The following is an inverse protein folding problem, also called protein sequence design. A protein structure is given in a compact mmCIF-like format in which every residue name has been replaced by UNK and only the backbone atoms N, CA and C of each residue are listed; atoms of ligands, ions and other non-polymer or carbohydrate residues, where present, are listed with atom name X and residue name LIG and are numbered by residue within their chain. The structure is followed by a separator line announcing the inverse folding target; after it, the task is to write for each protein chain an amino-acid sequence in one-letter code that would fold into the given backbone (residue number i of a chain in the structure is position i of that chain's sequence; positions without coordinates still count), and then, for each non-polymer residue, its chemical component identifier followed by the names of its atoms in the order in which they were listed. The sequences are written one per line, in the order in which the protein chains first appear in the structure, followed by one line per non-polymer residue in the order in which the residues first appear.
data_IF_917153052550
#
_entry.id   IF_917153052550
#
_cell.length_a   1.000
_cell.length_b   1.000
_cell.length_c   1.000
_cell.angle_alpha   90.00
_cell.angle_beta   90.00
_cell.angle_gamma   90.00
#
_symmetry.space_group_name_H-M   'P 1'
#
loop_
_entity.id
_entity.type
_entity.pdbx_description
1 polymer ?
#
# COMPACT_ATOMS: atom_id res chain seq x y z
N UNK A 1 3.75 -6.36 11.26
CA UNK A 1 4.31 -7.43 10.76
C UNK A 1 3.81 -8.82 11.46
N UNK A 2 3.83 -8.98 13.26
CA UNK A 2 3.23 -10.58 13.46
C UNK A 2 1.94 -10.60 12.69
N UNK A 3 1.33 -10.19 12.78
CA UNK A 3 -0.37 -10.15 12.20
C UNK A 3 -0.07 -10.88 10.68
N UNK A 4 0.30 -9.83 9.61
CA UNK A 4 0.93 -10.53 8.40
C UNK A 4 1.49 -11.61 8.61
N UNK A 5 2.44 -12.10 9.68
CA UNK A 5 2.98 -13.53 9.49
C UNK A 5 2.67 -14.77 9.95
N UNK A 6 1.24 -14.22 10.97
CA UNK A 6 0.16 -15.14 10.78
C UNK A 6 -1.02 -15.35 9.74
N UNK A 7 -1.05 -14.23 9.15
CA UNK A 7 -2.27 -14.49 8.05
C UNK A 7 -1.59 -15.12 6.74
N UNK A 8 0.00 -14.74 6.83
CA UNK A 8 0.84 -15.60 5.20
C UNK A 8 0.30 -17.23 5.44
N UNK A 9 0.84 -17.29 6.82
CA UNK A 9 1.07 -18.69 7.23
C UNK A 9 -0.60 -19.84 6.55
N UNK A 10 -2.02 -18.57 6.99
CA UNK A 10 -3.02 -18.86 6.71
C UNK A 10 -3.24 -19.09 4.84
N UNK A 11 -2.42 -18.10 3.96
CA UNK A 11 -2.46 -17.67 2.93
C UNK A 11 -3.64 -16.33 2.74
N UNK A 12 -3.87 -15.56 3.56
CA UNK A 12 -4.86 -14.74 4.11
C UNK A 12 -3.91 -13.25 3.33
N UNK A 13 -4.62 -12.23 2.53
CA UNK A 13 -3.82 -11.33 1.74
C UNK A 13 -2.97 -10.52 2.82
N UNK A 14 -2.27 -9.81 3.07
CA UNK A 14 -1.46 -8.86 3.72
C UNK A 14 -2.43 -7.71 4.54
N UNK A 15 -2.12 -7.21 5.56
CA UNK A 15 -2.83 -6.12 6.03
C UNK A 15 -1.67 -4.88 5.82
N UNK A 16 -2.01 -3.70 4.90
CA UNK A 16 -1.55 -3.08 4.96
C UNK A 16 -1.53 -1.57 5.80
N UNK A 17 -0.08 -1.18 6.37
CA UNK A 17 -0.24 -0.59 7.49
C UNK A 17 -1.07 0.96 6.85
N UNK A 18 -1.81 1.56 8.04
CA UNK A 18 -2.46 3.07 8.00
C UNK A 18 -2.18 3.77 8.61
N UNK A 19 -1.63 4.93 8.92
CA UNK A 19 -1.44 6.43 9.60
C UNK A 19 -2.64 6.68 10.37
N UNK A 20 -3.86 6.73 9.69
CA UNK A 20 -5.33 7.04 10.65
C UNK A 20 -5.76 6.12 11.35
N UNK A 21 -5.50 4.56 11.19
CA UNK A 21 -5.41 3.41 11.76
C UNK A 21 -4.63 3.32 13.20
N UNK A 22 -3.48 3.67 12.76
CA UNK A 22 -2.70 3.56 13.81
C UNK A 22 -2.67 5.32 14.98
N UNK A 23 -2.98 6.18 14.47
CA UNK A 23 -3.40 7.68 14.96
C UNK A 23 -4.31 6.87 16.22
N UNK A 24 -5.34 6.24 15.85
CA UNK A 24 -6.66 5.87 16.66
C UNK A 24 -6.29 4.93 17.25
N UNK A 25 -5.55 4.07 16.90
CA UNK A 25 -5.09 3.03 18.02
C UNK A 25 -4.13 3.58 18.94
N UNK A 26 -2.90 4.31 19.09
CA UNK A 26 -2.30 5.25 19.60
C UNK A 26 -3.32 6.35 21.04
N UNK A 27 -4.11 7.06 19.94
CA UNK A 27 -4.87 7.78 21.11
C UNK A 27 -5.54 6.92 21.64
N UNK A 28 -5.83 5.53 21.70
CA UNK A 28 -6.47 4.82 22.72
C UNK A 28 -5.49 4.14 23.47
N UNK A 29 -4.26 3.80 23.35
CA UNK A 29 -3.87 2.89 24.04
C UNK A 29 -3.06 4.44 25.39
N UNK A 30 -2.88 5.83 24.72
CA UNK A 30 -2.41 6.64 25.46
C UNK A 30 -4.14 7.33 26.84
N UNK A 31 -4.56 7.20 25.94
CA UNK A 31 -6.08 7.54 26.99
C UNK A 31 -6.27 6.23 28.30
N UNK A 32 -6.01 4.93 28.18
CA UNK A 32 -5.95 3.88 28.65
C UNK A 32 -4.60 3.96 29.69
N UNK A 33 -3.55 4.18 29.16
CA UNK A 33 -2.51 4.22 29.98
C UNK A 33 -2.40 5.55 30.97
N UNK A 34 -3.03 6.62 30.77
CA UNK A 34 -3.37 8.03 31.23
C UNK A 34 -4.42 7.27 32.81
N UNK A 35 -5.19 6.88 32.09
CA UNK A 35 -6.39 6.20 33.71
C UNK A 35 -6.03 4.78 34.17
N UNK A 36 -4.79 4.40 33.96
CA UNK A 36 -4.34 3.00 34.43
C UNK A 36 -5.40 1.72 34.42
N UNK A 37 -5.78 1.71 33.02
CA UNK A 37 -7.10 1.25 32.86
C UNK A 37 -7.96 0.71 33.33
N UNK A 38 -8.23 1.39 34.22
CA UNK A 38 -9.76 1.99 35.16
C UNK A 38 -10.63 2.28 34.55
N UNK A 39 -10.72 1.85 33.38
CA UNK A 39 -11.84 2.41 32.12
C UNK A 39 -12.66 0.73 31.13
N UNK A 40 -13.55 0.80 30.33
CA UNK A 40 -13.67 -0.26 29.14
C UNK A 40 -12.38 -0.07 28.85
N UNK A 41 -11.98 -1.33 28.14
CA UNK A 41 -10.80 -1.62 27.21
C UNK A 41 -10.94 -1.68 25.96
N UNK A 42 -12.00 -1.16 25.72
CA UNK A 42 -12.51 -1.01 24.21
C UNK A 42 -13.31 0.21 23.83
N UNK A 43 -13.96 0.80 24.88
CA UNK A 43 -14.12 2.42 24.74
C UNK A 43 -13.48 3.40 25.24
N UNK A 44 -13.28 4.60 24.34
CA UNK A 44 -12.67 5.80 25.67
C UNK A 44 -13.06 6.07 26.87
N UNK A 45 -12.16 6.61 27.78
CA UNK A 45 -12.43 6.80 29.33
C UNK A 45 -13.37 7.69 29.39
N UNK A 46 -13.61 8.41 28.64
CA UNK A 46 -14.53 9.46 28.44
C UNK A 46 -15.99 8.86 28.23
N UNK A 47 -15.96 7.30 27.52
CA UNK A 47 -17.25 6.96 27.50
C UNK A 47 -17.55 6.69 25.99
N UNK A 48 -17.28 7.98 24.99
CA UNK A 48 -17.05 7.09 22.87
C UNK A 48 -16.70 5.76 22.61
N UNK A 49 -17.32 5.52 21.93
CA UNK A 49 -17.56 4.10 21.93
C UNK A 49 -16.24 3.96 20.76
N UNK A 50 -15.41 2.70 21.11
CA UNK A 50 -14.43 2.42 20.08
C UNK A 50 -14.62 2.23 18.32
N UNK A 51 -16.09 2.03 18.86
CA UNK A 51 -16.15 2.23 16.93
C UNK A 51 -16.54 3.61 16.25
N UNK A 52 -17.02 5.01 17.05
CA UNK A 52 -17.36 6.36 16.93
C UNK A 52 -15.59 6.71 17.03
N UNK A 53 -14.64 6.18 17.56
CA UNK A 53 -13.23 6.79 17.98
C UNK A 53 -13.35 6.20 16.81
N UNK A 54 -12.66 5.08 16.17
CA UNK A 54 -11.89 4.48 14.99
C UNK A 54 -12.67 5.46 13.93
N UNK A 55 -13.88 5.69 13.71
CA UNK A 55 -14.62 6.12 12.35
C UNK A 55 -14.38 7.58 12.54
N UNK A 56 -13.84 8.27 13.28
CA UNK A 56 -12.98 9.63 13.53
C UNK A 56 -11.74 9.64 12.96
N UNK A 57 -10.93 8.82 13.01
CA UNK A 57 -9.38 8.66 12.51
C UNK A 57 -9.37 8.56 11.33
N UNK A 58 -10.57 7.28 10.80
CA UNK A 58 -10.43 6.92 9.78
C UNK A 58 -11.92 6.55 9.12
N UNK A 59 -12.45 7.54 8.72
CA UNK A 59 -13.60 7.71 7.65
C UNK A 59 -13.73 6.95 6.59
N UNK A 60 -15.39 6.67 6.17
CA UNK A 60 -15.12 6.21 4.65
C UNK A 60 -15.32 4.64 4.92
N UNK A 61 -14.81 4.05 6.36
CA UNK A 61 -14.76 2.07 6.63
C UNK A 61 -15.79 1.95 5.88
N UNK A 62 -15.87 0.49 5.31
CA UNK A 62 -16.82 -0.55 5.21
C UNK A 62 -16.95 -1.17 6.59
N UNK A 63 -15.83 -1.67 7.21
CA UNK A 63 -15.81 -3.08 8.12
C UNK A 63 -14.37 -2.12 9.20
N UNK A 64 -14.85 -2.31 10.28
CA UNK A 64 -13.85 -2.34 11.37
C UNK A 64 -13.51 -3.24 12.47
N UNK A 65 -12.62 -3.43 12.89
CA UNK A 65 -12.26 -4.31 14.28
C UNK A 65 -11.02 -3.64 14.93
N UNK A 66 -11.33 -4.31 16.32
CA UNK A 66 -10.78 -3.65 17.57
C UNK A 66 -10.32 -5.17 18.29
N UNK A 67 -8.48 -4.93 18.90
CA UNK A 67 -7.92 -5.78 19.61
C UNK A 67 -7.35 -4.47 20.80
N UNK A 68 -7.60 -5.02 21.99
CA UNK A 68 -6.75 -4.02 23.12
C UNK A 68 -6.58 -5.28 24.01
N UNK A 69 -5.19 -5.03 24.39
CA UNK A 69 -4.41 -5.80 25.33
C UNK A 69 -3.53 -4.85 26.30
N UNK A 70 -3.50 -4.97 27.85
CA UNK A 70 -2.57 -4.70 28.80
C UNK A 70 -1.68 -5.69 28.75
N UNK A 71 -0.34 -5.39 29.39
CA UNK A 71 0.58 -6.47 28.97
C UNK A 71 2.05 -5.91 29.23
N UNK A 72 3.01 -6.69 29.63
CA UNK A 72 4.45 -6.11 29.82
C UNK A 72 4.41 -5.56 28.01
N UNK A 73 5.67 -4.45 27.94
CA UNK A 73 6.35 -3.85 26.49
C UNK A 73 6.76 -4.99 26.04
N UNK A 74 6.00 -5.98 25.10
CA UNK A 74 6.86 -6.53 24.23
C UNK A 74 5.42 -7.58 23.45
N UNK A 75 6.17 -7.07 22.04
CA UNK A 75 4.97 -6.90 20.70
C UNK A 75 4.98 -8.32 20.43
N UNK A 76 5.52 -9.35 20.38
CA UNK A 76 5.22 -10.78 20.57
C UNK A 76 4.50 -11.45 21.78
N UNK A 77 4.42 -11.02 22.63
CA UNK A 77 4.18 -11.48 23.76
C UNK A 77 2.48 -10.72 23.77
N UNK A 78 2.52 -9.69 23.22
CA UNK A 78 1.19 -9.04 23.45
C UNK A 78 0.42 -9.50 21.90
N UNK A 79 1.40 -9.82 20.43
CA UNK A 79 0.72 -10.74 19.46
C UNK A 79 0.05 -12.13 19.87
N UNK A 80 1.11 -12.81 20.44
CA UNK A 80 1.03 -14.26 20.71
C UNK A 80 -0.64 -14.35 22.11
N UNK A 81 -0.85 -13.55 23.04
CA UNK A 81 -2.06 -13.25 23.64
C UNK A 81 -2.97 -13.30 22.81
N UNK A 82 -3.10 -12.60 21.71
CA UNK A 82 -4.17 -12.01 20.47
C UNK A 82 -4.40 -13.76 19.73
N UNK A 83 -3.66 -13.86 19.63
CA UNK A 83 -3.70 -14.94 18.49
C UNK A 83 -4.23 -16.11 19.65
N UNK A 84 -4.31 -16.24 21.15
CA UNK A 84 -4.42 -17.49 22.37
C UNK A 84 -6.00 -16.98 22.25
N UNK A 85 -6.70 -15.73 22.11
CA UNK A 85 -7.38 -15.74 22.34
C UNK A 85 -8.48 -15.33 20.87
N UNK A 86 -9.41 -16.88 21.48
CA UNK A 86 -10.54 -17.24 19.45
C UNK A 86 -10.90 -16.12 18.93
N UNK A 87 -11.26 -14.36 20.13
CA UNK A 87 -12.17 -12.83 19.48
C UNK A 87 -11.14 -12.46 18.64
N UNK A 88 -9.87 -12.17 19.28
CA UNK A 88 -8.84 -11.33 18.95
C UNK A 88 -8.33 -12.31 17.64
N UNK A 89 -8.08 -13.14 17.83
CA UNK A 89 -7.31 -14.18 16.37
C UNK A 89 -8.23 -13.97 15.30
N UNK A 90 -9.67 -14.18 15.57
CA UNK A 90 -10.89 -13.86 14.63
C UNK A 90 -10.12 -12.27 13.86
N UNK A 91 -10.17 -11.18 14.38
CA UNK A 91 -9.90 -9.96 13.81
C UNK A 91 -8.23 -10.19 12.83
N UNK A 92 -7.38 -10.73 13.30
CA UNK A 92 -5.95 -10.68 12.72
C UNK A 92 -6.21 -11.77 11.98
N UNK A 93 -7.08 -12.51 11.56
CA UNK A 93 -7.19 -13.46 10.36
C UNK A 93 -8.31 -12.93 9.34
N UNK A 94 -8.66 -11.98 10.16
CA UNK A 94 -10.17 -11.47 8.74
C UNK A 94 -10.24 -11.25 7.48
N UNK A 95 -10.51 -12.20 6.83
CA UNK A 95 -9.81 -11.35 4.98
C UNK A 95 -10.42 -10.24 4.51
N UNK A 96 -11.64 -9.88 5.42
CA UNK A 96 -12.38 -8.70 5.07
C UNK A 96 -11.30 -7.53 5.03
N UNK A 97 -10.59 -7.20 6.32
CA UNK A 97 -9.65 -5.99 6.60
C UNK A 97 -8.92 -5.99 5.74
N UNK A 98 -8.21 -5.38 5.16
CA UNK A 98 -7.38 -4.69 4.19
C UNK A 98 -6.33 -3.83 4.80
N UNK A 99 -6.70 -3.43 5.60
CA UNK A 99 -5.49 -2.14 6.26
C UNK A 99 -5.60 -2.02 8.25
N UNK A 100 -4.48 -1.85 8.67
CA UNK A 100 -4.16 -1.72 10.36
C UNK A 100 -3.34 -0.77 10.41
N UNK A 101 -3.63 -0.55 11.45
CA UNK A 101 -2.55 0.49 12.48
C UNK A 101 -2.38 -0.06 13.78
N UNK A 102 -1.31 -0.01 14.92
CA UNK A 102 -1.47 -0.18 16.25
C UNK A 102 -0.99 0.72 17.26
N UNK A 103 -0.60 1.03 17.83
CA UNK A 103 -0.11 1.63 18.64
C UNK A 103 -0.25 1.22 20.21
N UNK A 104 0.66 1.77 21.07
CA UNK A 104 1.49 0.91 22.28
C UNK A 104 1.45 2.44 23.43
N UNK A 105 1.04 2.73 24.73
CA UNK A 105 1.66 3.62 25.43
C UNK A 105 1.59 3.02 26.64
N UNK A 106 2.82 3.46 27.82
CA UNK A 106 3.08 2.97 29.02
C UNK A 106 2.25 3.88 30.25
N UNK A 107 1.65 2.97 30.81
CA UNK A 107 0.61 3.96 32.04
C UNK A 107 1.08 2.76 33.13
N UNK A 108 1.11 3.59 33.90
CA UNK A 108 1.09 3.04 35.80
C UNK A 108 -0.35 2.42 36.25
N UNK A 109 -0.21 1.23 36.62
CA UNK A 109 -1.52 0.14 36.53
C UNK A 109 -0.96 0.29 38.58
N UNK A 110 -1.94 -0.47 39.65
CA UNK A 110 -1.80 -1.10 40.83
C UNK A 110 -0.80 -2.42 40.70
N UNK A 111 -0.28 -2.78 39.53
CA UNK A 111 0.26 -3.93 39.32
C UNK A 111 1.92 -3.54 38.62
N UNK A 112 2.00 -2.10 38.75
CA UNK A 112 3.14 -1.46 37.99
C UNK A 112 3.09 -1.29 36.75
N UNK A 113 4.11 -0.99 35.95
CA UNK A 113 4.21 0.22 34.81
C UNK A 113 3.92 -1.01 33.52
N UNK A 114 2.40 -0.91 33.03
CA UNK A 114 2.32 -1.72 32.04
C UNK A 114 2.13 -1.12 30.75
N UNK A 115 2.12 -1.94 29.56
CA UNK A 115 2.07 -1.28 28.67
C UNK A 115 0.79 -1.48 27.95
N UNK A 116 0.34 -1.06 27.50
CA UNK A 116 -1.93 -0.78 26.69
C UNK A 116 -1.55 -0.53 25.33
N UNK A 117 -2.02 -1.75 24.65
CA UNK A 117 -2.06 -1.68 23.20
C UNK A 117 -3.55 -2.20 22.60
N UNK A 118 -3.07 -1.09 21.40
CA UNK A 118 -4.58 -1.41 20.73
C UNK A 118 -4.15 -1.44 19.69
N UNK A 119 -4.68 -2.46 18.57
CA UNK A 119 -4.56 -2.69 17.43
C UNK A 119 -6.04 -2.49 16.79
N UNK A 120 -6.19 -1.56 15.51
CA UNK A 120 -7.31 -0.97 14.88
C UNK A 120 -6.99 -1.91 13.43
N UNK A 121 -8.54 -2.40 12.89
CA UNK A 121 -8.54 -3.06 11.38
C UNK A 121 -9.75 -2.26 10.69
N UNK A 122 -9.05 -1.99 9.62
CA UNK A 122 -10.39 -1.47 8.91
C UNK A 122 -10.05 -2.14 6.95
N UNK A 123 -11.23 -1.59 6.39
CA UNK A 123 -11.57 -1.73 5.08
C UNK A 123 -12.24 -0.67 4.42
N UNK A 124 -11.79 -0.03 3.55
CA UNK A 124 -12.52 1.36 2.61
C UNK A 124 -13.00 0.61 1.60
N UNK A 125 -13.27 -0.81 1.54
CA UNK A 125 -14.10 -1.73 0.43
C UNK A 125 -12.89 -2.83 0.35
N UNK A 126 -13.17 -3.73 -0.88
CA UNK A 126 -12.37 -4.52 -1.53
C UNK A 126 -11.02 -3.88 -2.28
N UNK A 127 -9.83 -4.33 -1.41
CA UNK A 127 -8.82 -4.24 -2.55
C UNK A 127 -8.75 -4.37 -4.38
N UNK A 128 -8.37 -3.67 -4.95
CA UNK A 128 -8.45 -4.41 -6.57
C UNK A 128 -7.26 -5.85 -6.38
N UNK A 129 -7.50 -6.32 -7.17
CA UNK A 129 -6.84 -8.02 -7.44
C UNK A 129 -5.47 -6.93 -7.86
N UNK A 130 -4.34 -7.44 -6.83
CA UNK A 130 -2.86 -6.61 -7.96
C UNK A 130 -2.94 -4.80 -6.69
N UNK A 131 -4.03 -4.89 -5.86
CA UNK A 131 -3.88 -3.21 -5.03
C UNK A 131 -3.16 -3.61 -3.48
N UNK A 132 -2.61 -4.69 -3.36
CA UNK A 132 -1.43 -5.07 -2.32
C UNK A 132 -0.24 -4.99 -2.65
N UNK A 133 0.14 -3.66 -1.97
CA UNK A 133 1.61 -3.29 -2.40
C UNK A 133 2.70 -4.54 -2.30
N UNK A 134 3.35 -4.69 -2.93
CA UNK A 134 4.25 -5.41 -3.09
C UNK A 134 5.48 -5.89 -1.44
N UNK A 135 5.70 -4.61 -0.99
CA UNK A 135 6.05 -4.45 0.46
C UNK A 135 4.62 -3.70 1.52
N UNK A 136 3.82 -4.46 1.96
CA UNK A 136 2.96 -3.87 2.53
C UNK A 136 2.98 -3.37 4.24
N UNK A 137 4.59 -3.79 4.33
CA UNK A 137 5.30 -3.40 6.14
C UNK A 137 6.40 -4.21 6.05
N UNK A 138 6.97 -3.72 7.13
CA UNK A 138 8.71 -3.87 7.64
C UNK A 138 8.78 -3.32 9.22
N UNK A 139 9.33 -3.58 10.27
CA UNK A 139 10.26 -3.34 11.02
C UNK A 139 11.53 -4.17 11.64
N UNK A 140 12.16 -3.27 12.30
CA UNK A 140 13.20 -3.66 12.79
C UNK A 140 12.91 -3.97 14.20
N UNK A 141 13.35 -4.77 14.67
CA UNK A 141 13.19 -5.13 16.50
C UNK A 141 14.52 -5.38 17.40
N UNK A 142 14.43 -5.11 18.78
CA UNK A 142 14.00 -4.00 19.01
C UNK A 142 14.55 -2.25 17.89
N UNK A 143 13.43 -1.20 18.35
CA UNK A 143 14.09 0.06 17.58
C UNK A 143 15.05 0.56 18.13
N UNK A 144 14.78 0.47 19.70
CA UNK A 144 15.86 1.34 20.79
C UNK A 144 16.98 0.40 21.54
N UNK A 145 18.02 0.67 21.18
CA UNK A 145 18.69 -0.74 22.31
C UNK A 145 20.49 -0.20 21.90
N UNK A 146 21.24 -0.30 22.71
CA UNK A 146 22.66 -0.87 22.41
C UNK A 146 23.35 -1.25 21.24
N UNK A 147 24.35 -2.09 21.41
CA UNK A 147 24.80 -2.77 19.92
C UNK A 147 24.20 -4.33 19.92
N UNK A 148 23.24 -4.76 20.46
CA UNK A 148 22.04 -5.98 20.40
C UNK A 148 22.27 -6.28 19.09
N UNK A 149 21.83 -7.60 18.75
CA UNK A 149 21.13 -7.74 17.10
C UNK A 149 19.95 -7.78 17.59
N UNK A 150 19.61 -7.01 16.23
CA UNK A 150 17.98 -6.18 15.75
C UNK A 150 17.34 -7.28 15.00
N UNK A 151 16.30 -7.74 14.76
CA UNK A 151 15.68 -8.51 13.52
C UNK A 151 15.36 -7.21 12.76
N UNK A 152 15.67 -7.39 11.45
CA UNK A 152 15.11 -6.91 10.41
C UNK A 152 14.16 -7.60 9.43
N UNK A 153 12.87 -7.77 9.72
CA UNK A 153 11.68 -8.19 8.70
C UNK A 153 10.84 -7.16 8.24
N UNK A 154 10.67 -7.86 6.88
CA UNK A 154 9.83 -7.06 6.01
C UNK A 154 8.67 -8.57 5.24
N UNK A 155 7.51 -7.96 4.86
CA UNK A 155 6.28 -9.10 4.63
C UNK A 155 6.60 -8.63 2.61
N UNK A 156 6.63 -9.44 2.10
CA UNK A 156 6.75 -9.39 0.35
C UNK A 156 5.47 -10.30 0.26
N UNK A 157 4.54 -9.58 -0.86
CA UNK A 157 3.42 -10.02 -1.41
C UNK A 157 3.58 -9.68 -2.82
N UNK A 158 2.78 -11.32 -3.31
CA UNK A 158 2.91 -10.48 -4.90
C UNK A 158 1.76 -11.37 -5.31
N UNK A 159 0.78 -10.74 -5.83
CA UNK A 159 -0.67 -11.54 -6.08
C UNK A 159 -0.11 -12.53 -6.91
N UNK A 160 0.24 -12.20 -7.98
CA UNK A 160 0.69 -13.33 -9.50
C UNK A 160 1.33 -14.84 -8.83
N UNK A 161 1.76 -14.76 -7.23
CA UNK A 161 2.65 -15.96 -7.34
C UNK A 161 3.43 -15.85 -7.53
N UNK A 162 4.59 -14.63 -8.08
CA UNK A 162 6.10 -14.17 -8.13
C UNK A 162 6.49 -14.16 -7.17
N UNK A 163 7.68 -14.97 -6.88
CA UNK A 163 8.50 -14.92 -5.73
C UNK A 163 9.90 -13.76 -6.09
N UNK A 164 10.00 -12.86 -4.90
CA UNK A 164 11.09 -12.33 -5.23
C UNK A 164 12.31 -12.85 -5.72
N UNK A 165 13.24 -11.79 -6.04
CA UNK A 165 14.41 -12.09 -7.26
C UNK A 165 15.56 -11.90 -5.90
N UNK A 166 15.41 -10.85 -5.30
CA UNK A 166 15.96 -10.55 -3.50
C UNK A 166 15.41 -10.15 -2.61
N UNK A 167 15.03 -10.28 -1.59
CA UNK A 167 14.93 -9.02 -0.56
C UNK A 167 15.74 -8.83 0.55
N UNK A 168 15.74 -7.60 0.87
CA UNK A 168 17.05 -6.96 1.43
C UNK A 168 16.83 -5.42 2.74
N UNK A 169 17.42 -5.60 3.50
CA UNK A 169 17.72 -3.99 3.63
C UNK A 169 18.62 -3.11 3.86
N UNK A 170 18.46 -1.88 3.41
CA UNK A 170 19.75 -0.95 3.05
C UNK A 170 19.34 -0.36 4.64
N UNK A 171 20.68 -0.46 5.15
CA UNK A 171 20.68 -0.20 7.10
C UNK A 171 22.05 0.54 7.00
N UNK A 172 21.99 1.98 7.05
CA UNK A 172 22.91 3.01 6.67
C UNK A 172 23.78 3.00 5.14
N UNK A 173 25.17 2.52 5.48
CA UNK A 173 25.54 2.62 4.26
C UNK A 173 25.88 1.15 3.47
N UNK A 174 25.04 0.12 4.41
CA UNK A 174 25.25 -1.20 4.60
C UNK A 174 23.98 -1.70 4.11
N UNK A 175 24.44 -3.24 3.21
CA UNK A 175 23.10 -3.98 2.64
C UNK A 175 23.14 -4.88 3.29
N UNK A 176 21.83 -5.74 3.96
CA UNK A 176 21.50 -6.72 4.88
C UNK A 176 20.74 -8.02 3.62
N UNK A 177 21.07 -9.27 3.17
CA UNK A 177 19.84 -9.76 2.60
C UNK A 177 18.88 -10.54 3.46
N UNK A 178 17.69 -10.49 3.16
CA UNK A 178 16.80 -11.29 3.93
C UNK A 178 16.35 -12.62 2.88
N UNK A 179 16.50 -14.11 4.40
CA UNK A 179 15.52 -14.99 3.94
C UNK A 179 14.64 -14.97 4.44
N UNK A 180 13.52 -16.23 3.88
CA UNK A 180 11.98 -16.06 3.86
C UNK A 180 12.42 -16.58 5.00
N UNK A 181 11.32 -16.79 6.36
CA UNK A 181 11.29 -16.96 7.71
C UNK A 181 9.67 -17.83 7.71
N UNK A 182 8.95 -16.90 7.39
CA UNK A 182 7.48 -17.34 7.45
C UNK A 182 6.95 -17.51 6.29
N UNK A 183 5.80 -18.50 5.35
CA UNK A 183 4.82 -18.37 4.65
C UNK A 183 5.67 -18.88 3.34
N UNK A 184 5.40 -18.44 2.00
CA UNK A 184 5.96 -19.12 0.99
C UNK A 184 6.45 -17.66 -0.06
N UNK A 185 7.38 -17.95 -0.62
CA UNK A 185 8.42 -17.11 -1.50
C UNK A 185 7.61 -15.80 -1.87
N UNK A 186 6.33 -15.91 -2.69
CA UNK A 186 5.80 -15.06 -3.36
C UNK A 186 4.68 -14.35 -2.50
N UNK A 187 4.70 -15.00 -1.03
CA UNK A 187 3.67 -14.59 0.13
C UNK A 187 4.33 -15.01 1.44
N UNK A 188 5.37 -14.36 1.68
CA UNK A 188 5.57 -14.51 3.19
C UNK A 188 6.81 -13.23 3.96
N UNK A 189 7.04 -13.87 4.93
CA UNK A 189 8.16 -12.64 5.82
C UNK A 189 9.60 -12.89 5.87
N UNK A 190 10.22 -11.99 4.87
CA UNK A 190 11.97 -12.24 4.67
C UNK A 190 12.26 -11.72 6.34
N UNK A 191 13.21 -12.13 6.71
CA UNK A 191 14.15 -11.53 7.41
C UNK A 191 15.65 -11.81 8.06
N UNK A 192 16.44 -11.09 8.81
CA UNK A 192 17.64 -11.66 9.28
C UNK A 192 17.94 -10.85 10.47
N UNK A 193 18.65 -11.79 11.34
CA UNK A 193 19.30 -10.92 12.27
C UNK A 193 20.84 -10.08 12.54
N UNK A 194 20.40 -8.62 12.60
CA UNK A 194 22.39 -8.15 12.81
C UNK A 194 22.79 -7.46 13.66
N UNK A 195 23.84 -7.29 14.30
CA UNK A 195 24.27 -6.57 15.05
C UNK A 195 24.94 -4.98 14.15
N UNK A 196 24.35 -4.04 15.22
CA UNK A 196 23.84 -2.43 14.70
C UNK A 196 25.88 -2.30 15.59
N UNK A 197 26.43 -1.52 14.83
CA UNK A 197 27.57 -0.41 15.24
C UNK A 197 27.96 0.70 15.38
N UNK A 198 28.06 1.41 16.10
CA UNK A 198 28.47 2.78 16.24
C UNK A 198 27.96 3.24 17.19
N UNK A 199 27.11 5.12 17.12
CA UNK A 199 26.06 5.40 17.96
C UNK A 199 25.45 6.32 17.00
N UNK A 200 23.98 7.06 17.61
CA UNK A 200 23.06 7.75 17.38
C UNK A 200 21.53 7.16 16.05
N UNK A 201 21.21 7.35 15.11
CA UNK A 201 20.60 7.17 14.31
C UNK A 201 20.92 6.79 13.30
N UNK A 202 20.69 5.24 12.66
CA UNK A 202 20.96 4.42 11.41
C UNK A 202 19.69 4.10 11.17
N UNK A 203 19.33 5.41 9.77
CA UNK A 203 18.86 4.78 8.63
C UNK A 203 18.31 3.26 8.25
N UNK A 204 17.16 2.66 8.05
CA UNK A 204 16.97 1.60 7.55
C UNK A 204 15.82 1.70 6.40
N UNK A 205 16.07 0.80 4.92
CA UNK A 205 15.18 0.88 4.32
C UNK A 205 14.93 -0.92 3.90
N UNK A 206 14.12 -1.25 3.89
CA UNK A 206 13.69 -2.60 2.82
C UNK A 206 13.35 -2.35 1.59
N UNK A 207 13.97 -3.34 0.84
CA UNK A 207 13.68 -3.46 -0.50
C UNK A 207 13.59 -4.88 -1.33
N UNK A 208 12.74 -4.82 -2.47
CA UNK A 208 12.42 -6.42 -2.80
C UNK A 208 12.95 -6.26 -4.02
N UNK A 209 13.87 -6.95 -4.70
CA UNK A 209 13.22 -7.23 -6.60
C UNK A 209 12.61 -7.89 -6.38
N UNK A 210 11.41 -7.89 -7.48
CA UNK A 210 10.23 -8.79 -7.53
C UNK A 210 10.66 -9.63 -9.32
N UNK A 211 9.84 -10.47 -9.26
CA UNK A 211 10.18 -11.42 -10.38
C UNK A 211 10.37 -10.80 -11.51
N UNK A 212 9.50 -9.49 -11.87
CA UNK A 212 10.04 -9.02 -13.39
C UNK A 212 11.18 -7.88 -13.08
N UNK A 213 11.44 -7.98 -12.43
CA UNK A 213 12.96 -6.50 -12.28
C UNK A 213 12.38 -5.50 -11.39
N UNK A 214 11.37 -5.11 -10.93
CA UNK A 214 10.84 -4.24 -10.52
C UNK A 214 11.88 -3.79 -9.07
N UNK A 215 12.51 -3.17 -8.54
CA UNK A 215 12.44 -2.73 -7.16
C UNK A 215 11.49 -1.86 -6.74
N UNK A 216 11.22 -2.46 -5.26
CA UNK A 216 10.03 -1.67 -4.69
C UNK A 216 10.69 -1.26 -3.14
N UNK A 217 10.32 -0.47 -2.35
CA UNK A 217 11.24 -0.56 -1.34
C UNK A 217 9.70 0.24 -0.31
N UNK A 218 10.01 -0.41 1.01
CA UNK A 218 9.41 0.25 1.94
C UNK A 218 10.14 0.45 3.47
N UNK A 219 10.04 1.40 4.29
CA UNK A 219 9.04 2.79 3.26
C UNK A 219 9.24 3.33 2.16
N UNK A 220 8.67 3.93 1.22
CA UNK A 220 8.71 4.18 -0.21
C UNK A 220 9.67 5.09 -0.17
N UNK A 221 9.57 6.79 0.48
CA UNK A 221 10.13 7.84 0.43
C UNK A 221 10.83 8.24 1.22
N UNK A 222 10.93 7.57 2.66
CA UNK A 222 11.21 7.68 3.94
C UNK A 222 12.23 6.54 4.32
N UNK A 223 13.04 6.65 5.68
CA UNK A 223 13.51 5.57 5.91
C UNK A 223 13.18 5.28 7.89
N UNK A 224 13.07 4.74 8.02
CA UNK A 224 13.04 3.93 9.43
C UNK A 224 14.50 4.48 10.85
N UNK A 225 14.14 5.12 11.58
CA UNK A 225 15.38 5.40 12.13
C UNK A 225 15.76 4.75 13.38
N UNK A 226 16.56 4.04 13.69
CA UNK A 226 17.47 2.79 14.29
C UNK A 226 17.99 3.68 15.42
N UNK A 227 17.64 3.66 16.57
CA UNK A 227 18.29 4.46 17.82
C UNK A 227 19.72 3.14 18.12
N UNK A 228 21.35 3.10 17.89
CA UNK A 228 21.96 2.82 18.71
C UNK A 228 23.24 3.54 19.25
N UNK A 229 23.99 2.77 20.01
CA UNK A 229 24.84 3.09 21.04
C UNK A 229 24.54 2.54 22.29
N UNK A 230 26.01 3.16 23.48
CA UNK A 230 25.57 3.16 24.82
C UNK A 230 24.10 4.08 25.21
N UNK A 231 23.22 3.50 25.78
CA UNK A 231 22.22 4.00 26.16
C UNK A 231 21.08 4.10 25.08
N UNK A 232 20.97 3.81 24.36
CA UNK A 232 19.92 3.64 22.76
C UNK A 232 19.69 5.37 23.01
N UNK A 233 20.16 6.10 21.35
CA UNK A 233 19.91 7.27 21.35
C UNK A 233 18.17 6.93 20.82
N UNK A 234 17.56 8.52 21.36
CA UNK A 234 16.37 8.70 20.87
C UNK A 234 16.34 9.07 19.56
N UNK A 235 16.06 8.16 18.83
CA UNK A 235 15.58 8.89 16.81
C UNK A 235 13.85 9.31 16.93
N UNK A 236 13.53 10.34 15.87
CA UNK A 236 12.95 10.32 15.45
C UNK A 236 12.75 8.85 14.94
N UNK A 237 10.67 8.88 14.90
CA UNK A 237 10.41 7.46 14.12
C UNK A 237 10.82 7.10 12.48
N UNK A 238 11.35 8.71 11.89
CA UNK A 238 11.44 8.23 10.02
C UNK A 238 12.46 9.59 9.84
N UNK A 239 12.79 9.63 8.91
CA UNK A 239 13.47 10.21 8.37
C UNK A 239 13.40 10.39 6.59
N UNK A 240 13.88 11.61 6.00
CA UNK A 240 13.89 11.74 4.69
C UNK A 240 15.22 11.31 3.79
N UNK A 241 16.05 11.26 4.61
CA UNK A 241 17.03 10.91 4.56
C UNK A 241 17.37 9.66 4.22
N UNK A 242 17.03 8.94 2.87
CA UNK A 242 16.96 7.85 2.52
C UNK A 242 18.11 6.94 1.87
N UNK A 243 18.72 6.24 2.42
CA UNK A 243 19.63 4.81 2.10
C UNK A 243 19.40 5.05 0.35
N UNK A 244 20.92 5.85 0.16
CA UNK A 244 20.91 5.14 -2.01
C UNK A 244 21.59 3.69 -2.38
N UNK A 245 22.35 3.77 -1.90
CA UNK A 245 23.55 2.38 -1.95
C UNK A 245 23.15 0.97 -2.51
N UNK A 246 23.64 1.25 -4.09
CA UNK A 246 23.23 -0.11 -4.54
C UNK A 246 24.09 -1.45 -3.89
N UNK A 247 22.91 -1.84 -3.52
CA UNK A 247 23.30 -3.44 -2.49
C UNK A 247 23.77 -4.41 -3.60
N UNK A 248 24.08 -3.98 -5.17
CA UNK A 248 25.06 -5.20 -6.07
C UNK A 248 24.44 -6.75 -5.67
N UNK A 249 23.83 -7.42 -6.46
CA UNK A 249 23.73 -8.79 -6.29
C UNK A 249 23.28 -9.13 -7.97
N UNK A 250 23.84 -9.23 -8.73
CA UNK A 250 23.86 -10.14 -9.82
C UNK A 250 22.55 -9.90 -11.16
N UNK A 251 21.97 -8.25 -10.86
CA UNK A 251 21.42 -7.90 -11.73
C UNK A 251 21.76 -6.73 -12.11
N UNK A 252 21.96 -5.77 -12.77
CA UNK A 252 21.90 -4.61 -13.71
C UNK A 252 21.93 -3.84 -12.81
N UNK A 253 22.85 -2.86 -12.67
CA UNK A 253 23.12 -1.53 -11.68
C UNK A 253 21.62 -0.79 -11.45
N UNK A 254 21.23 0.05 -10.47
CA UNK A 254 20.45 0.80 -10.58
C UNK A 254 20.48 1.66 -11.94
N UNK A 255 19.19 1.30 -12.75
CA UNK A 255 19.05 2.31 -13.45
C UNK A 255 19.03 3.64 -12.56
N UNK A 256 20.18 4.76 -13.05
CA UNK A 256 20.24 5.81 -13.12
C UNK A 256 18.78 6.31 -13.53
N UNK A 257 17.61 7.72 -12.84
CA UNK A 257 16.44 7.55 -12.78
C UNK A 257 16.10 7.62 -14.45
N UNK A 258 15.27 6.25 -14.72
CA UNK A 258 15.73 5.54 -16.04
C UNK A 258 15.14 6.87 -17.59
N UNK A 259 16.04 6.71 -18.26
CA UNK A 259 15.57 7.17 -19.54
C UNK A 259 14.30 6.05 -19.51
N UNK A 260 13.21 6.44 -19.93
CA UNK A 260 11.88 5.70 -20.20
C UNK A 260 12.58 4.33 -20.34
N UNK A 261 11.45 3.60 -19.52
CA UNK A 261 11.75 1.96 -19.51
C UNK A 261 11.10 1.85 -21.47
N UNK A 262 12.22 1.33 -21.82
CA UNK A 262 11.90 0.38 -23.03
C UNK A 262 10.74 -0.16 -23.19
N UNK A 263 9.58 -0.25 -23.57
CA UNK A 263 8.18 -1.07 -23.50
C UNK A 263 8.39 -2.57 -23.73
N UNK A 264 8.18 -3.39 -22.94
CA UNK A 264 8.26 -4.37 -22.91
C UNK A 264 8.16 -5.17 -24.15
N UNK A 265 8.68 -6.24 -24.88
CA UNK A 265 8.11 -6.44 -26.38
C UNK A 265 6.75 -7.33 -26.02
N UNK A 266 5.67 -6.24 -26.77
CA UNK A 266 4.40 -6.74 -25.92
C UNK A 266 3.45 -5.53 -25.74
N UNK A 267 3.95 -4.72 -25.05
CA UNK A 267 3.40 -3.19 -24.86
C UNK A 267 3.42 -2.33 -25.51
N UNK A 268 2.04 -1.63 -26.53
CA UNK A 268 2.14 -0.45 -27.60
C UNK A 268 2.17 0.59 -27.09
N UNK A 269 2.57 1.38 -27.56
CA UNK A 269 3.27 2.91 -26.90
C UNK A 269 1.59 3.67 -27.46
N UNK A 270 1.42 4.49 -26.81
CA UNK A 270 0.26 5.15 -26.73
C UNK A 270 0.57 6.24 -27.22
N UNK A 271 -0.06 6.71 -28.49
CA UNK A 271 -0.30 7.62 -29.34
C UNK A 271 -0.23 9.27 -29.08
N UNK A 272 -1.80 9.28 -27.56
CA UNK A 272 -1.51 10.36 -27.45
C UNK A 272 -2.27 10.02 -25.85
N UNK A 273 -1.51 11.05 -24.56
CA UNK A 273 -2.20 10.92 -23.19
C UNK A 273 -2.54 11.98 -23.25
N UNK A 274 -4.36 12.38 -22.23
CA UNK A 274 -4.54 13.48 -21.48
C UNK A 274 -4.99 12.98 -20.28
N UNK A 275 -4.39 13.79 -19.08
CA UNK A 275 -5.63 13.13 -17.79
C UNK A 275 -5.44 14.51 -17.26
N UNK A 276 -6.68 14.38 -16.87
CA UNK A 276 -7.43 15.40 -15.65
C UNK A 276 -7.90 15.23 -14.56
N UNK A 277 -7.15 14.93 -13.20
CA UNK A 277 -7.10 14.75 -11.80
C UNK A 277 -7.71 16.29 -11.38
N UNK A 278 -9.12 16.20 -10.57
CA UNK A 278 -9.33 17.31 -9.98
C UNK A 278 -9.81 17.00 -8.31
N UNK A 279 -9.27 17.51 -7.35
CA UNK A 279 -9.44 17.22 -6.22
C UNK A 279 -11.00 17.80 -5.63
N UNK A 280 -11.90 17.61 -4.66
CA UNK A 280 -13.05 18.06 -4.45
C UNK A 280 -12.40 18.86 -2.93
N UNK A 281 -12.73 19.48 -2.66
CA UNK A 281 -11.94 20.11 -1.08
C UNK A 281 -13.12 20.46 0.04
N UNK A 282 -14.44 20.52 -0.95
CA UNK A 282 -15.13 20.35 0.10
C UNK A 282 -16.26 18.97 0.24
N UNK A 283 -15.80 17.83 -0.57
CA UNK A 283 -16.34 16.78 -0.14
C UNK A 283 -15.47 15.28 -0.10
N UNK A 284 -15.13 15.05 0.68
CA UNK A 284 -13.91 13.59 0.38
C UNK A 284 -14.95 12.13 -0.32
N UNK A 285 -13.96 11.75 -1.51
CA UNK A 285 -14.47 10.56 -2.35
C UNK A 285 -15.54 11.44 -2.96
N UNK A 286 -15.30 12.54 -3.39
CA UNK A 286 -15.82 13.15 -5.02
C UNK A 286 -14.45 13.64 -5.92
N UNK A 287 -13.89 13.00 -5.62
CA UNK A 287 -12.68 14.36 -6.74
C UNK A 287 -12.88 13.42 -8.41
N UNK A 288 -12.44 13.70 -9.07
CA UNK A 288 -12.70 12.84 -10.68
C UNK A 288 -11.55 13.11 -11.22
N UNK A 289 -11.56 11.60 -11.34
CA UNK A 289 -10.48 11.48 -12.90
C UNK A 289 -10.93 11.62 -14.20
N UNK A 290 -10.15 11.91 -15.19
CA UNK A 290 -10.37 12.14 -16.22
C UNK A 290 -9.44 11.58 -17.14
N UNK A 291 -9.38 10.30 -18.14
CA UNK A 291 -8.35 9.83 -18.74
C UNK A 291 -8.94 10.24 -20.34
N UNK A 292 -8.09 10.34 -21.13
CA UNK A 292 -8.24 10.84 -22.94
C UNK A 292 -7.29 10.00 -23.51
N UNK A 293 -6.95 8.76 -24.09
CA UNK A 293 -5.93 8.16 -24.06
C UNK A 293 -5.74 7.81 -26.22
N UNK A 294 -5.02 7.77 -26.98
CA UNK A 294 -5.15 7.29 -28.27
C UNK A 294 -3.84 6.02 -28.27
N UNK A 295 -4.81 4.73 -28.56
CA UNK A 295 -4.19 3.86 -28.74
C UNK A 295 -3.66 3.44 -30.12
N UNK A 296 -2.62 3.02 -30.10
CA UNK A 296 -2.25 2.45 -31.83
C UNK A 296 -3.25 1.35 -32.35
N UNK A 297 -3.10 0.95 -33.54
CA UNK A 297 -3.29 0.10 -34.43
C UNK A 297 -2.92 -1.16 -34.20
N UNK A 298 -3.26 -2.50 -33.43
CA UNK A 298 -2.83 -3.57 -32.82
C UNK A 298 -3.58 -4.54 -33.53
N UNK A 299 -4.39 -4.30 -34.83
CA UNK A 299 -5.32 -5.57 -35.23
C UNK A 299 -6.37 -5.81 -34.49
N UNK A 300 -6.58 -6.68 -34.42
CA UNK A 300 -7.60 -7.83 -33.94
C UNK A 300 -7.98 -7.43 -32.03
N UNK A 301 -7.82 -6.16 -31.93
CA UNK A 301 -8.40 -6.22 -30.54
C UNK A 301 -10.01 -6.40 -30.35
N UNK A 302 -10.15 -7.28 -29.20
CA UNK A 302 -11.53 -7.16 -28.58
C UNK A 302 -11.56 -6.24 -27.59
N UNK A 303 -11.91 -5.85 -27.26
CA UNK A 303 -11.89 -4.97 -25.77
C UNK A 303 -13.24 -5.68 -24.31
N UNK A 304 -13.88 -6.65 -24.78
CA UNK A 304 -14.86 -7.25 -24.26
C UNK A 304 -13.81 -8.67 -23.75
N UNK A 305 -12.92 -9.33 -24.05
CA UNK A 305 -12.36 -10.66 -23.64
C UNK A 305 -11.53 -10.66 -22.57
N UNK A 306 -11.76 -9.26 -21.61
CA UNK A 306 -11.12 -9.61 -20.04
C UNK A 306 -11.73 -8.05 -19.75
N UNK A 307 -11.22 -7.83 -18.36
CA UNK A 307 -11.39 -6.99 -17.56
C UNK A 307 -10.72 -5.98 -18.00
N UNK A 308 -11.17 -4.69 -17.78
CA UNK A 308 -10.37 -3.51 -18.57
C UNK A 308 -9.95 -2.85 -16.81
N UNK A 309 -7.97 -2.83 -17.35
CA UNK A 309 -7.39 -2.62 -16.17
C UNK A 309 -6.54 -1.39 -16.38
N UNK A 310 -6.71 -0.28 -15.63
CA UNK A 310 -6.30 1.40 -15.61
C UNK A 310 -5.37 1.57 -14.92
N UNK A 311 -4.29 1.82 -14.87
CA UNK A 311 -3.36 3.42 -14.07
C UNK A 311 -2.72 4.35 -14.37
N UNK A 312 -2.99 4.59 -13.29
CA UNK A 312 -1.90 6.07 -13.33
C UNK A 312 -0.61 6.02 -12.06
N UNK A 313 -0.04 6.35 -13.24
CA UNK A 313 1.64 6.70 -11.52
C UNK A 313 1.72 7.94 -11.84
N UNK A 314 1.15 8.77 -11.08
CA UNK A 314 1.54 10.30 -10.67
C UNK A 314 2.88 10.65 -9.97
N UNK A 315 3.70 10.08 -10.20
CA UNK A 315 5.05 10.35 -9.54
C UNK A 315 4.78 10.18 -7.91
N UNK A 316 5.31 11.37 -6.73
CA UNK A 316 5.41 11.58 -5.76
C UNK A 316 3.93 11.58 -5.11
N UNK A 317 3.01 12.16 -6.31
CA UNK A 317 1.28 11.88 -5.40
C UNK A 317 0.70 10.60 -5.81
N UNK A 318 1.48 9.31 -5.79
CA UNK A 318 1.19 8.12 -5.47
C UNK A 318 0.29 7.66 -6.86
N UNK A 319 0.40 6.02 -6.65
CA UNK A 319 -0.88 5.34 -8.20
C UNK A 319 -1.99 5.56 -7.71
N UNK A 320 -3.09 6.12 -9.20
CA UNK A 320 -4.10 5.34 -9.25
C UNK A 320 -4.41 4.50 -9.75
N UNK A 321 -5.14 3.18 -9.55
CA UNK A 321 -5.28 2.14 -10.06
C UNK A 321 -6.84 1.92 -10.04
N UNK A 322 -7.62 1.40 -11.31
CA UNK A 322 -9.01 0.89 -11.69
C UNK A 322 -9.22 -0.54 -12.01
N UNK A 323 -9.54 -1.99 -11.73
CA UNK A 323 -10.01 -2.20 -12.57
C UNK A 323 -11.30 -2.20 -12.90
N UNK A 324 -11.62 -2.84 -13.92
CA UNK A 324 -13.34 -2.71 -14.45
C UNK A 324 -13.33 -3.82 -14.72
N UNK A 325 -14.63 -4.55 -14.08
CA UNK A 325 -14.94 -5.75 -14.61
C UNK A 325 -15.52 -6.04 -16.05
N UNK A 326 -15.43 -7.51 -16.43
CA UNK A 326 -15.68 -7.57 -17.42
C UNK A 326 -17.40 -7.91 -17.45
N UNK A 327 -17.96 -8.32 -16.65
CA UNK A 327 -19.20 -8.70 -16.30
C UNK A 327 -19.88 -7.79 -15.31
N UNK A 328 -21.24 -7.65 -15.97
CA UNK A 328 -22.04 -6.92 -14.64
C UNK A 328 -23.36 -7.26 -15.09
N UNK A 329 -23.86 -8.06 -13.58
CA UNK A 329 -24.93 -8.57 -13.63
C UNK A 329 -25.12 -10.33 -14.48
N UNK A 330 -24.65 -10.66 -14.54
CA UNK A 330 -24.52 -11.69 -15.47
C UNK A 330 -23.64 -11.52 -17.25
N UNK A 331 -24.12 -10.16 -17.58
CA UNK A 331 -23.60 -9.80 -19.13
C UNK A 331 -22.63 -9.05 -19.39
N UNK A 332 -22.12 -8.99 -20.20
CA UNK A 332 -20.77 -8.03 -20.48
C UNK A 332 -20.75 -6.60 -20.26
N UNK A 333 -20.11 -5.64 -19.35
CA UNK A 333 -20.11 -4.68 -18.85
C UNK A 333 -20.23 -3.54 -20.55
N UNK A 334 -19.10 -3.74 -21.03
CA UNK A 334 -18.78 -3.03 -22.41
C UNK A 334 -19.68 -3.23 -23.53
N UNK A 335 -20.17 -2.51 -23.91
CA UNK A 335 -21.70 -2.73 -24.90
C UNK A 335 -21.14 -2.35 -26.43
N UNK A 336 -20.75 -3.04 -27.22
CA UNK A 336 -20.54 -2.61 -28.74
C UNK A 336 -21.72 -2.26 -29.33
N UNK A 337 -21.12 -1.43 -30.27
CA UNK A 337 -22.40 -1.47 -31.31
C UNK A 337 -22.28 -2.26 -32.38
N UNK A 338 -23.15 -2.44 -33.13
CA UNK A 338 -23.00 -3.90 -34.10
C UNK A 338 -22.27 -3.99 -35.23
N UNK A 339 -21.86 -2.96 -35.27
CA UNK A 339 -19.93 -2.61 -35.92
C UNK A 339 -19.19 -3.14 -35.34
N UNK A 340 -19.20 -3.49 -34.25
CA UNK A 340 -17.81 -3.19 -33.26
C UNK A 340 -16.71 -2.40 -33.39
N UNK A 341 -16.98 -1.18 -34.03
CA UNK A 341 -16.21 0.17 -33.58
C UNK A 341 -16.27 0.81 -32.67
N UNK A 342 -17.56 0.87 -31.79
CA UNK A 342 -17.58 1.67 -30.52
C UNK A 342 -18.12 0.60 -29.55
N UNK A 343 -17.89 0.95 -28.29
CA UNK A 343 -17.60 0.01 -27.08
C UNK A 343 -18.02 1.08 -25.81
N UNK A 344 -19.06 0.84 -24.97
CA UNK A 344 -19.40 1.84 -23.94
C UNK A 344 -19.47 0.86 -22.30
N UNK A 345 -19.31 1.68 -21.45
CA UNK A 345 -19.82 0.79 -20.01
C UNK A 345 -20.27 1.91 -19.40
N UNK A 346 -21.22 1.71 -18.47
CA UNK A 346 -21.54 2.38 -17.63
C UNK A 346 -21.35 1.62 -16.28
N UNK A 347 -20.02 1.53 -15.55
CA UNK A 347 -19.96 0.79 -14.60
C UNK A 347 -20.65 0.76 -12.80
N UNK A 348 -20.61 2.34 -12.65
CA UNK A 348 -21.56 3.31 -11.69
C UNK A 348 -21.92 4.14 -11.76
N UNK A 349 -23.04 4.72 -11.25
CA UNK A 349 -23.04 6.07 -11.49
C UNK A 349 -22.80 7.26 -12.35
N UNK A 350 -21.11 7.44 -11.43
CA UNK A 350 -20.08 8.08 -11.89
C UNK A 350 -19.11 7.82 -12.66
N UNK A 351 -19.35 6.65 -13.13
CA UNK A 351 -18.07 6.28 -13.59
C UNK A 351 -18.28 5.65 -14.87
N UNK A 352 -17.45 5.90 -15.88
CA UNK A 352 -17.99 5.38 -17.53
C UNK A 352 -16.71 5.38 -17.97
N UNK A 353 -16.84 4.15 -19.39
CA UNK A 353 -15.45 3.85 -19.82
C UNK A 353 -15.84 3.75 -21.85
N UNK A 354 -15.62 4.64 -22.32
CA UNK A 354 -15.69 4.83 -23.93
C UNK A 354 -14.48 4.81 -24.72
N UNK A 355 -14.61 3.56 -25.59
CA UNK A 355 -13.65 3.29 -27.01
C UNK A 355 -14.51 2.90 -27.91
N UNK A 356 -13.72 3.93 -28.63
CA UNK A 356 -13.97 4.39 -30.54
C UNK A 356 -12.72 3.77 -31.06
N UNK A 357 -12.88 2.84 -32.43
CA UNK A 357 -11.68 2.57 -33.44
C UNK A 357 -12.66 3.50 -34.58
N UNK A 358 -11.22 3.93 -34.82
CA UNK A 358 -11.00 5.28 -36.02
C UNK A 358 -11.08 4.52 -36.99
N UNK A 359 -10.98 5.01 -38.71
CA UNK A 359 -10.86 4.40 -39.83
C UNK A 359 -9.36 3.81 -40.30
N UNK A 360 -8.41 4.47 -39.67
CA UNK A 360 -7.16 4.24 -39.81
C UNK A 360 -6.71 3.20 -38.49
N UNK A 361 -7.80 2.23 -37.79
CA UNK A 361 -7.61 1.02 -36.94
C UNK A 361 -7.41 1.95 -35.37
N UNK A 362 -6.86 3.17 -35.30
CA UNK A 362 -6.23 3.69 -33.98
C UNK A 362 -7.39 3.74 -33.27
N UNK A 363 -7.71 3.26 -31.59
CA UNK A 363 -8.55 3.50 -30.47
C UNK A 363 -8.33 4.71 -30.03
N UNK A 364 -9.68 5.63 -29.96
CA UNK A 364 -9.96 6.70 -28.85
C UNK A 364 -10.36 5.54 -27.04
N UNK A 365 -9.73 5.93 -26.17
CA UNK A 365 -10.24 5.79 -24.92
C UNK A 365 -10.51 7.10 -24.10
N UNK A 366 -11.76 6.70 -23.62
CA UNK A 366 -12.20 7.71 -22.76
C UNK A 366 -12.83 7.40 -21.79
N UNK A 367 -12.15 7.84 -20.37
CA UNK A 367 -12.63 7.33 -18.99
C UNK A 367 -13.16 8.64 -17.98
N UNK A 368 -13.62 8.13 -17.57
CA UNK A 368 -14.23 9.31 -16.38
C UNK A 368 -14.73 8.61 -15.34
N UNK A 369 -14.36 9.21 -14.11
CA UNK A 369 -15.12 9.16 -13.10
C UNK A 369 -15.13 10.09 -11.50
N UNK A 370 -16.37 10.14 -11.08
CA UNK A 370 -16.09 10.99 -9.94
C UNK A 370 -16.39 10.84 -8.62
N UNK A 371 -16.17 9.52 -8.42
CA UNK A 371 -16.17 9.01 -7.00
C UNK A 371 -14.54 8.96 -6.66
N UNK A 372 -13.82 9.27 -6.64
CA UNK A 372 -12.41 8.78 -6.25
C UNK A 372 -11.88 10.06 -5.22
N UNK A 373 -10.55 8.78 -4.84
CA UNK A 373 -10.34 9.84 -3.43
C UNK A 373 -8.67 9.75 -4.06
N UNK A 374 -8.09 11.25 -4.56
CA UNK A 374 -7.11 11.28 -4.99
C UNK A 374 -6.14 12.09 -3.75
N UNK A 375 -4.52 11.45 -3.58
CA UNK A 375 -3.88 12.07 -2.76
C UNK A 375 -3.48 13.45 -3.41
N UNK A 376 -2.40 13.94 -2.62
CA UNK A 376 -2.00 15.54 -2.45
C UNK A 376 -0.92 15.25 -4.16
N UNK A 377 -1.68 16.30 -5.02
CA UNK A 377 -1.31 16.01 -6.43
C UNK A 377 0.02 17.16 -6.14
N UNK A 378 1.01 16.87 -7.08
CA UNK A 378 1.99 17.91 -7.57
C UNK A 378 2.54 17.62 -9.03
N UNK A 379 2.80 18.54 -9.70
CA UNK A 379 3.54 18.73 -10.96
C UNK A 379 4.41 17.83 -11.05
N UNK A 380 5.00 16.96 -12.11
CA UNK A 380 5.22 16.02 -12.80
C UNK A 380 5.00 14.80 -13.79
N UNK A 381 5.65 14.09 -14.26
CA UNK A 381 5.33 13.26 -14.94
C UNK A 381 4.29 12.10 -14.68
N UNK A 382 3.39 12.08 -15.62
CA UNK A 382 1.96 11.41 -15.05
C UNK A 382 2.15 10.44 -16.22
N UNK A 383 2.42 8.89 -15.97
CA UNK A 383 2.70 7.80 -16.76
C UNK A 383 1.13 6.94 -16.74
N UNK A 384 0.45 6.33 -17.39
CA UNK A 384 -0.79 5.58 -17.69
C UNK A 384 -0.81 4.77 -18.89
N UNK A 385 -1.20 3.81 -18.34
CA UNK A 385 -1.14 2.24 -18.45
C UNK A 385 -2.76 1.73 -18.41
N UNK A 386 -3.11 1.29 -19.73
CA UNK A 386 -4.11 0.48 -19.72
C UNK A 386 -4.16 -1.46 -20.26
N UNK A 387 -4.56 -2.20 -19.24
CA UNK A 387 -4.71 -3.29 -20.02
C UNK A 387 -6.02 -3.45 -20.38
N UNK A 388 -6.61 -3.82 -22.03
CA UNK A 388 -7.23 -3.85 -22.40
C UNK A 388 -7.93 -5.61 -23.91
N UNK A 389 -8.64 -6.14 -23.57
CA UNK A 389 -8.07 -7.33 -24.59
C UNK A 389 -7.33 -8.29 -24.43
N UNK A 390 -6.61 -8.28 -22.79
CA UNK A 390 -5.15 -9.02 -22.88
C UNK A 390 -3.81 -8.22 -23.60
N UNK A 391 -3.97 -7.04 -23.55
CA UNK A 391 -2.84 -6.20 -24.17
C UNK A 391 -2.73 -5.17 -23.40
N UNK A 392 -1.72 -4.90 -23.56
CA UNK A 392 -1.21 -3.29 -22.62
C UNK A 392 -0.81 -2.62 -23.02
N UNK A 393 -0.97 -1.17 -22.87
CA UNK A 393 -0.45 0.05 -23.74
C UNK A 393 0.20 1.22 -22.86
N UNK A 394 0.63 1.52 -22.57
CA UNK A 394 1.15 2.81 -21.88
C UNK A 394 1.66 3.71 -22.80
N UNK A 395 2.00 4.81 -21.46
CA UNK A 395 2.63 6.32 -21.99
C UNK A 395 2.17 7.32 -20.92
N UNK A 396 3.00 8.55 -21.40
CA UNK A 396 3.28 9.01 -19.96
C UNK A 396 2.94 10.62 -20.31
N UNK A 397 2.74 11.71 -19.81
CA UNK A 397 2.71 13.28 -19.96
C UNK A 397 3.11 14.23 -19.15
N UNK A 398 3.16 15.11 -19.06
CA UNK A 398 3.84 16.05 -18.38
C UNK A 398 2.64 16.64 -17.63
N UNK A 399 2.33 16.46 -16.51
CA UNK A 399 1.76 17.42 -15.05
C UNK A 399 1.78 18.53 -15.02
N UNK A 400 0.95 19.41 -15.10
CA UNK A 400 1.04 20.45 -14.29
C UNK A 400 0.48 20.90 -13.31
N UNK A 401 0.32 21.42 -11.99
CA UNK A 401 -0.80 21.37 -11.22
C UNK A 401 -1.29 22.87 -11.48
N UNK A 402 -2.79 23.27 -11.83
CA UNK A 402 -3.52 24.24 -11.72
C UNK A 402 -4.00 24.51 -10.70
N UNK A 403 -5.24 26.03 -10.43
CA UNK A 403 -6.02 26.21 -9.31
C UNK A 403 -6.96 25.09 -9.38
N UNK A 404 -7.11 23.96 -10.53
CA UNK A 404 -8.28 23.11 -10.34
C UNK A 404 -7.96 21.57 -10.20
N UNK A 405 -6.71 21.87 -9.68
CA UNK A 405 -6.15 20.40 -10.33
C UNK A 405 -4.72 20.10 -11.21
N UNK A 406 -4.60 18.75 -11.34
CA UNK A 406 -3.39 18.27 -12.31
C UNK A 406 -3.78 18.01 -13.95
N UNK A 407 -2.92 18.88 -14.54
CA UNK A 407 -3.91 18.58 -16.07
C UNK A 407 -2.25 17.80 -16.69
N UNK A 408 -2.08 16.93 -17.12
CA UNK A 408 -1.20 15.98 -18.31
C UNK A 408 -1.78 15.81 -19.48
N UNK A 409 -0.97 16.62 -20.12
CA UNK A 409 -1.46 16.78 -21.86
C UNK A 409 0.25 15.90 -22.47
#
# INVERSE_FOLDING_TARGET
MFANEARAQQNIPPLMWNNQLAAAALAHSEDLAAHGGNCNLHNSCNGESWFKRVQRYYPGSVTLGENVAVSVNDARILHDSWMNSASHRSNILNASFTEFGAGIAMGQTNFGKLAFATEDFGSRGALPIGGHPTLPGGAVRPMIGGNEPRDLIVTYYHHNGGAPRAVRALVGPSCVNLSLQNGKAAYGTYGATRAFSGSGCVPVVFEAIRSDGVRVRWPENEAILVGVGAGGAYCAERTTAVPTQDCGGGGTPLPTPNPEPTPTPGDAQLKALRVVLKPNPKKANKDVVQIQATLPDVGDLDPTSGPVSLRLDIGQSGDWTETLPQLCNGSACLKSNPKRTTYRAKYAPNQTLNLTRAANGTWKLRYASRNESLAHLQSGTVRFTVTLGGRTFSGSASGQLKQQGLVAN
#
